data_IF_410397856642
#
_entry.id   IF_410397856642
#
_cell.length_a   1.000
_cell.length_b   1.000
_cell.length_c   1.000
_cell.angle_alpha   90.00
_cell.angle_beta   90.00
_cell.angle_gamma   90.00
#
_symmetry.space_group_name_H-M   'P 1'
#
loop_
_entity.id
_entity.type
_entity.pdbx_description
1 polymer ?
#
# COMPACT_ATOMS: atom_id res chain seq x y z
N UNK A 1 59.91 -36.15 45.64
CA UNK A 1 58.39 -35.61 45.82
C UNK A 1 58.09 -34.89 44.35
N UNK A 2 56.98 -35.14 44.10
CA UNK A 2 57.15 -34.53 42.30
C UNK A 2 56.02 -33.16 42.89
N UNK A 3 57.20 -31.89 42.23
CA UNK A 3 56.69 -30.60 42.46
C UNK A 3 55.82 -30.48 41.15
N UNK A 4 54.79 -29.81 41.31
CA UNK A 4 53.05 -29.34 40.31
C UNK A 4 53.68 -28.68 39.38
N UNK A 5 53.23 -29.46 38.20
CA UNK A 5 52.48 -28.32 37.29
C UNK A 5 51.92 -27.84 37.50
N UNK A 6 51.55 -26.73 37.44
CA UNK A 6 50.20 -25.39 37.62
C UNK A 6 50.53 -24.21 36.53
N UNK A 7 49.84 -24.04 35.27
CA UNK A 7 49.04 -23.27 34.91
C UNK A 7 49.15 -22.20 34.06
N UNK A 8 50.37 -22.53 32.59
CA UNK A 8 49.72 -21.86 31.65
C UNK A 8 48.64 -21.10 31.53
N UNK A 9 49.51 -19.40 31.17
CA UNK A 9 48.57 -18.47 30.36
C UNK A 9 47.12 -19.08 29.74
N UNK A 10 46.35 -17.83 29.99
CA UNK A 10 45.53 -17.56 28.75
C UNK A 10 44.29 -16.82 29.64
N UNK A 11 43.79 -15.57 29.82
CA UNK A 11 42.96 -14.66 30.35
C UNK A 11 42.87 -14.13 28.38
N UNK A 12 42.73 -14.75 27.52
CA UNK A 12 42.34 -13.52 26.45
C UNK A 12 40.61 -13.20 26.04
N UNK A 13 40.19 -12.07 26.35
CA UNK A 13 38.88 -11.61 26.42
C UNK A 13 38.30 -12.11 25.04
N UNK A 14 37.33 -12.99 24.42
CA UNK A 14 36.97 -13.58 23.60
C UNK A 14 35.91 -12.60 23.24
N UNK A 15 36.31 -11.29 22.96
CA UNK A 15 35.46 -10.34 21.96
C UNK A 15 34.46 -10.75 20.79
N UNK A 16 33.74 -11.49 21.43
CA UNK A 16 32.51 -12.11 20.22
C UNK A 16 31.68 -10.60 19.68
N UNK A 17 32.16 -10.34 18.88
CA UNK A 17 31.75 -9.55 17.51
C UNK A 17 30.91 -10.08 17.14
N UNK A 18 29.68 -10.13 17.79
CA UNK A 18 28.21 -10.56 16.84
C UNK A 18 28.06 -9.95 15.81
N UNK A 19 28.13 -10.63 14.57
CA UNK A 19 28.40 -10.08 13.42
C UNK A 19 26.76 -9.89 13.74
N UNK A 20 25.68 -8.94 13.03
CA UNK A 20 24.39 -9.38 12.78
C UNK A 20 24.16 -9.12 10.62
N UNK A 21 24.19 -10.65 11.07
CA UNK A 21 24.19 -11.02 9.64
C UNK A 21 22.62 -10.67 8.85
N UNK A 22 21.93 -9.45 8.55
CA UNK A 22 21.38 -8.72 7.64
C UNK A 22 21.13 -9.34 6.35
N UNK A 23 20.52 -10.58 6.24
CA UNK A 23 20.12 -11.13 4.91
C UNK A 23 18.70 -10.51 3.89
N UNK A 24 19.34 -9.66 3.36
CA UNK A 24 18.45 -8.66 2.37
C UNK A 24 18.46 -9.43 1.14
N UNK A 25 17.52 -9.71 0.28
CA UNK A 25 17.37 -9.97 -0.70
C UNK A 25 17.39 -8.25 -2.38
N UNK A 26 18.48 -8.02 -2.29
CA UNK A 26 19.01 -6.28 -2.71
C UNK A 26 17.59 -6.03 -3.73
N UNK A 27 16.72 -6.72 -4.02
CA UNK A 27 15.86 -6.27 -5.40
C UNK A 27 14.42 -6.23 -4.65
N UNK A 28 13.85 -6.13 -3.19
CA UNK A 28 12.91 -6.26 -2.79
C UNK A 28 12.59 -5.08 -2.16
N UNK A 29 13.18 -4.14 -2.25
CA UNK A 29 12.67 -2.62 -1.63
C UNK A 29 12.33 -1.70 -3.16
N UNK A 30 10.98 -1.75 -3.30
CA UNK A 30 10.18 -1.03 -4.41
C UNK A 30 9.52 0.03 -3.54
N UNK A 31 9.85 1.57 -3.80
CA UNK A 31 9.00 2.32 -3.77
C UNK A 31 7.66 3.01 -4.67
N UNK A 32 6.70 3.59 -3.78
CA UNK A 32 5.02 3.53 -5.03
C UNK A 32 5.50 4.86 -5.58
N UNK A 33 5.28 5.72 -6.63
CA UNK A 33 5.10 7.13 -7.11
C UNK A 33 4.01 7.68 -6.55
N UNK A 34 3.04 6.73 -6.03
CA UNK A 34 1.33 7.17 -5.33
C UNK A 34 1.19 7.62 -4.35
N UNK A 35 1.93 7.28 -3.49
CA UNK A 35 2.38 7.67 -1.76
C UNK A 35 3.29 7.47 -1.23
N UNK A 36 3.25 7.91 -0.01
CA UNK A 36 4.67 8.03 0.76
C UNK A 36 5.36 7.09 1.38
N UNK A 37 6.36 7.11 0.80
CA UNK A 37 7.42 6.06 0.86
C UNK A 37 7.73 6.17 2.30
N UNK A 38 7.76 5.79 3.77
CA UNK A 38 8.81 5.93 4.67
C UNK A 38 9.62 4.93 4.63
N UNK A 39 10.82 5.82 5.08
CA UNK A 39 12.86 4.99 5.15
C UNK A 39 12.84 5.35 5.94
N UNK A 40 13.86 4.46 6.72
CA UNK A 40 14.62 4.49 8.00
C UNK A 40 16.35 4.86 7.41
N UNK A 41 17.29 5.96 7.66
CA UNK A 41 18.75 5.81 7.26
C UNK A 41 19.34 5.91 8.62
N UNK A 42 19.88 4.52 9.12
CA UNK A 42 21.08 5.20 9.55
C UNK A 42 22.51 4.83 9.19
N UNK A 43 23.16 5.81 10.06
CA UNK A 43 24.28 5.48 9.46
C UNK A 43 25.11 5.40 10.58
N UNK A 44 26.39 4.39 10.73
CA UNK A 44 27.47 4.10 11.81
C UNK A 44 27.86 5.26 12.02
N UNK A 45 27.68 5.50 13.84
CA UNK A 45 28.62 6.61 14.25
C UNK A 45 28.29 8.10 13.92
N UNK A 46 27.21 8.52 13.30
CA UNK A 46 27.10 9.66 12.17
C UNK A 46 25.45 10.04 13.06
N UNK A 47 25.13 10.78 14.11
CA UNK A 47 24.36 11.93 14.38
C UNK A 47 23.73 12.59 13.10
N UNK A 48 21.83 12.53 13.05
CA UNK A 48 21.18 13.39 11.55
C UNK A 48 21.35 14.48 11.33
N UNK A 49 21.91 15.04 12.23
CA UNK A 49 22.11 17.07 11.70
C UNK A 49 23.42 16.67 11.71
N UNK A 50 24.71 15.65 10.93
CA UNK A 50 25.46 15.66 10.33
C UNK A 50 25.81 15.12 8.97
N UNK A 51 24.57 14.80 8.57
CA UNK A 51 24.41 14.72 7.02
C UNK A 51 22.69 14.86 6.72
N UNK A 52 22.92 15.32 5.46
CA UNK A 52 21.41 15.52 4.57
C UNK A 52 21.64 14.61 3.50
N UNK A 53 20.00 14.12 3.19
CA UNK A 53 19.12 13.29 1.97
C UNK A 53 18.88 14.03 1.17
N UNK A 54 19.35 13.22 -0.29
CA UNK A 54 18.72 14.23 -1.65
C UNK A 54 18.51 12.99 -2.44
N UNK A 55 16.87 12.92 -3.45
CA UNK A 55 16.62 11.95 -4.19
C UNK A 55 16.55 12.81 -5.45
N UNK A 56 16.83 12.03 -6.67
CA UNK A 56 16.48 12.43 -7.92
C UNK A 56 15.64 12.47 -8.56
N UNK A 57 14.66 11.65 -7.92
CA UNK A 57 13.16 11.17 -8.55
C UNK A 57 12.19 12.14 -7.41
N UNK A 58 11.41 13.19 -7.58
CA UNK A 58 10.65 13.22 -6.96
C UNK A 58 11.30 14.27 -5.46
N UNK A 59 10.91 14.39 -4.48
CA UNK A 59 10.99 14.88 -2.83
C UNK A 59 11.16 13.52 -1.79
N UNK A 60 11.69 14.36 -1.03
CA UNK A 60 12.28 13.50 0.59
C UNK A 60 12.06 14.53 1.33
N UNK A 61 11.10 14.57 2.49
CA UNK A 61 10.97 14.72 3.70
C UNK A 61 11.67 14.39 4.91
N UNK A 62 12.11 15.16 5.85
CA UNK A 62 12.81 14.74 7.10
C UNK A 62 11.91 15.16 7.97
N UNK A 63 12.15 14.16 9.03
CA UNK A 63 11.42 14.63 10.71
C UNK A 63 12.30 13.82 11.57
N UNK A 64 12.90 14.00 12.14
CA UNK A 64 14.20 13.60 13.33
C UNK A 64 14.68 12.28 13.00
N UNK A 65 15.33 12.75 11.41
CA UNK A 65 16.01 10.87 11.27
C UNK A 65 15.28 10.15 10.35
N UNK A 66 13.52 10.32 10.45
CA UNK A 66 12.98 9.73 9.64
C UNK A 66 12.45 10.34 8.39
N UNK A 67 12.93 9.81 6.94
CA UNK A 67 12.52 10.10 5.88
C UNK A 67 10.98 9.53 5.37
N UNK A 68 10.57 10.36 4.45
CA UNK A 68 9.66 10.56 3.72
C UNK A 68 9.57 10.56 2.11
N UNK A 69 9.88 9.57 1.42
CA UNK A 69 10.19 9.85 -0.11
C UNK A 69 8.54 9.57 -0.93
N UNK A 70 8.98 11.02 -1.78
CA UNK A 70 7.70 10.98 -2.49
C UNK A 70 8.23 10.86 -4.04
N UNK A 71 7.89 9.46 -4.86
CA UNK A 71 8.52 10.06 -5.94
C UNK A 71 7.87 10.04 -6.69
N UNK A 72 8.52 11.16 -8.27
CA UNK A 72 7.30 11.37 -9.01
C UNK A 72 6.67 10.70 -10.42
N UNK A 73 7.92 9.31 -10.60
CA UNK A 73 8.06 9.26 -11.82
C UNK A 73 8.20 7.50 -11.61
N UNK A 74 7.52 6.79 -12.18
CA UNK A 74 8.01 5.32 -12.34
C UNK A 74 9.49 4.71 -13.21
N UNK A 75 9.94 3.75 -12.63
CA UNK A 75 11.89 3.69 -13.15
C UNK A 75 12.58 3.31 -11.90
N UNK A 76 13.69 3.65 -12.17
CA UNK A 76 14.86 3.83 -10.89
C UNK A 76 14.82 5.51 -10.27
N UNK A 77 14.90 5.07 -9.24
CA UNK A 77 15.39 6.71 -8.07
C UNK A 77 16.61 6.17 -6.87
N UNK A 78 17.18 6.97 -7.03
CA UNK A 78 18.15 7.06 -6.57
C UNK A 78 18.48 8.03 -5.16
N UNK A 79 18.80 7.40 -4.07
CA UNK A 79 18.64 7.98 -2.77
C UNK A 79 20.52 8.52 -2.13
N UNK A 80 20.37 9.71 -2.05
CA UNK A 80 22.08 10.05 -1.70
C UNK A 80 22.53 10.54 -0.49
N UNK A 81 22.74 10.24 0.24
CA UNK A 81 23.25 10.46 1.63
C UNK A 81 24.73 11.43 1.64
N UNK A 82 24.63 12.86 1.68
CA UNK A 82 26.07 13.51 1.68
C UNK A 82 26.18 14.22 3.54
N UNK A 83 27.29 14.14 3.24
CA UNK A 83 27.86 15.20 5.34
C UNK A 83 27.85 16.55 4.68
N UNK A 84 27.24 17.21 5.27
CA UNK A 84 27.07 18.57 5.57
C UNK A 84 28.05 19.72 4.38
N UNK A 85 29.31 19.34 4.67
CA UNK A 85 30.36 19.81 3.55
C UNK A 85 30.29 19.24 2.33
N UNK A 86 29.21 19.04 1.89
CA UNK A 86 28.57 18.31 0.31
C UNK A 86 29.59 16.91 0.17
N UNK A 87 30.33 15.94 0.87
CA UNK A 87 31.09 14.76 0.33
C UNK A 87 30.26 13.87 0.50
N UNK A 88 29.81 13.05 -0.48
CA UNK A 88 29.09 11.82 -0.80
C UNK A 88 29.41 10.69 0.28
N UNK A 89 28.54 10.05 1.19
CA UNK A 89 28.77 9.09 2.09
C UNK A 89 28.38 7.66 1.68
N UNK A 90 26.83 8.06 1.09
CA UNK A 90 26.43 6.99 0.13
C UNK A 90 25.48 6.58 -0.60
N UNK A 91 25.20 5.71 -1.26
CA UNK A 91 23.65 6.14 -2.48
C UNK A 91 23.11 4.75 -2.70
N UNK A 92 21.70 4.88 -2.74
CA UNK A 92 20.81 3.65 -3.16
C UNK A 92 20.06 3.76 -3.44
N UNK A 93 19.84 3.17 -4.64
CA UNK A 93 18.89 2.94 -6.35
C UNK A 93 18.12 1.84 -5.66
N UNK A 94 16.87 2.83 -6.34
CA UNK A 94 15.29 1.48 -5.60
C UNK A 94 14.88 1.54 -6.96
N UNK A 95 13.88 0.47 -7.20
CA UNK A 95 12.42 0.29 -8.05
C UNK A 95 11.61 1.62 -7.68
N UNK A 96 11.08 2.03 -8.62
CA UNK A 96 10.04 2.95 -8.47
C UNK A 96 8.51 2.40 -9.13
N UNK A 97 7.13 1.65 -8.85
CA UNK A 97 6.58 0.99 -9.35
C UNK A 97 5.27 2.02 -9.47
N UNK A 98 4.36 1.57 -9.87
CA UNK A 98 3.07 1.94 -9.95
C UNK A 98 2.37 1.34 -8.99
N UNK A 99 1.62 2.16 -7.98
CA UNK A 99 0.67 1.16 -7.17
C UNK A 99 -0.60 1.11 -8.22
N UNK A 100 -0.78 -0.38 -7.97
CA UNK A 100 -2.07 -0.62 -8.72
C UNK A 100 -3.10 -1.23 -7.40
N UNK A 101 -4.09 -0.31 -7.74
CA UNK A 101 -5.45 -0.67 -6.77
C UNK A 101 -7.00 -0.73 -8.02
N UNK A 102 -7.46 -1.94 -7.07
CA UNK A 102 -8.22 -2.30 -7.72
C UNK A 102 -9.52 -2.27 -6.57
N UNK A 103 -10.99 -1.99 -6.96
CA UNK A 103 -11.63 -2.10 -6.10
C UNK A 103 -12.54 -3.40 -6.28
N UNK A 104 -13.52 -3.98 -4.95
CA UNK A 104 -14.41 -5.05 -5.03
C UNK A 104 -15.69 -4.65 -4.20
N UNK A 105 -16.61 -5.45 -4.39
CA UNK A 105 -17.43 -5.49 -3.10
C UNK A 105 -17.23 -6.39 -2.26
N UNK A 106 -17.14 -6.31 -1.18
CA UNK A 106 -16.57 -6.46 -0.02
C UNK A 106 -17.87 -8.05 0.49
N UNK A 107 -16.21 -8.36 0.60
CA UNK A 107 -16.38 -10.63 0.66
C UNK A 107 -16.76 -11.20 -0.42
N UNK A 108 -16.65 -10.39 -1.86
CA UNK A 108 -16.18 -10.92 -2.65
C UNK A 108 -14.40 -11.13 -2.55
N UNK A 109 -13.82 -11.96 -3.46
CA UNK A 109 -12.34 -12.12 -3.46
C UNK A 109 -11.84 -10.83 -5.02
N UNK A 110 -11.09 -10.04 -3.89
CA UNK A 110 -10.94 -9.17 -5.10
C UNK A 110 -9.80 -9.30 -6.14
N UNK A 111 -10.43 -8.73 -7.50
CA UNK A 111 -9.69 -9.80 -8.79
C UNK A 111 -10.52 -10.42 -9.93
N UNK A 112 -11.78 -11.78 -8.43
CA UNK A 112 -12.55 -11.54 -9.17
C UNK A 112 -13.82 -10.99 -9.61
N UNK A 113 -13.68 -10.73 -10.97
CA UNK A 113 -14.81 -10.61 -11.47
C UNK A 113 -16.00 -11.54 -11.38
N UNK A 114 -16.57 -11.52 -10.72
CA UNK A 114 -18.12 -12.58 -10.68
C UNK A 114 -19.24 -11.40 -11.31
N UNK A 115 -19.08 -11.81 -12.21
CA UNK A 115 -20.40 -10.86 -13.26
C UNK A 115 -21.55 -11.06 -12.85
N UNK A 116 -22.30 -11.91 -12.10
CA UNK A 116 -22.91 -12.25 -12.12
C UNK A 116 -23.72 -12.63 -10.20
N UNK A 117 -24.75 -11.70 -9.79
CA UNK A 117 -25.27 -12.14 -8.69
C UNK A 117 -26.56 -12.84 -8.77
N UNK A 118 -26.02 -14.04 -8.23
CA UNK A 118 -27.21 -15.12 -7.97
C UNK A 118 -28.02 -15.34 -7.09
N UNK A 119 -27.39 -14.72 -5.85
CA UNK A 119 -28.67 -14.40 -4.62
C UNK A 119 -28.27 -13.36 -4.54
N UNK A 120 -29.58 -12.34 -5.01
CA UNK A 120 -29.79 -10.96 -4.49
C UNK A 120 -30.36 -10.93 -2.66
N UNK A 121 -31.06 -11.57 -2.34
CA UNK A 121 -30.51 -11.31 -0.59
C UNK A 121 -29.16 -11.32 0.13
N UNK A 122 -28.85 -12.33 -0.24
CA UNK A 122 -27.06 -12.59 0.45
C UNK A 122 -26.31 -11.30 -0.29
N UNK A 123 -26.57 -10.68 -1.07
CA UNK A 123 -25.32 -9.81 -2.28
C UNK A 123 -25.89 -8.31 -1.55
N UNK A 124 -27.43 -8.26 -1.47
CA UNK A 124 -27.67 -6.75 -0.20
C UNK A 124 -27.28 -6.65 0.67
N UNK A 125 -27.23 -7.65 2.03
CA UNK A 125 -26.49 -7.32 2.64
C UNK A 125 -24.66 -7.25 2.77
N UNK A 126 -24.52 -7.33 1.90
CA UNK A 126 -22.80 -6.62 1.93
C UNK A 126 -22.42 -5.50 2.37
N UNK A 127 -22.11 -5.25 2.93
CA UNK A 127 -21.50 -3.97 3.68
C UNK A 127 -20.80 -2.69 2.94
N UNK A 128 -20.18 -2.98 1.75
CA UNK A 128 -19.75 -1.72 0.52
C UNK A 128 -18.73 -2.38 -0.47
N UNK A 129 -17.92 -0.99 -0.97
CA UNK A 129 -16.91 -1.11 -1.55
C UNK A 129 -15.62 -1.44 -0.78
N UNK A 130 -14.51 -2.17 -1.25
CA UNK A 130 -13.00 -2.49 -0.53
C UNK A 130 -12.38 -2.58 -1.28
N UNK A 131 -11.36 -1.85 -1.09
CA UNK A 131 -9.69 -2.30 -1.82
C UNK A 131 -9.04 -2.90 -1.58
N UNK A 132 -8.38 -3.38 -2.75
CA UNK A 132 -7.12 -3.97 -2.86
C UNK A 132 -5.72 -3.54 -3.32
N UNK A 133 -4.41 -3.48 -3.02
CA UNK A 133 -3.47 -3.41 -3.11
C UNK A 133 -2.78 -4.16 -3.07
N UNK A 134 -2.27 -4.40 -4.60
CA UNK A 134 -1.89 -5.81 -5.29
C UNK A 134 -0.58 -6.14 -4.38
N UNK A 135 -0.01 -5.09 -3.88
CA UNK A 135 1.70 -5.42 -3.19
C UNK A 135 1.78 -5.24 -2.00
N UNK A 136 0.71 -5.06 -1.52
CA UNK A 136 0.61 -4.60 0.14
C UNK A 136 -0.24 -5.40 0.54
N UNK A 137 0.28 -6.33 1.24
CA UNK A 137 -0.69 -7.23 1.69
C UNK A 137 -0.79 -7.02 3.20
N UNK A 138 -0.39 -6.20 3.42
CA UNK A 138 -0.58 -5.86 5.05
C UNK A 138 -1.06 -4.69 5.49
N UNK A 139 -1.07 -3.72 4.47
CA UNK A 139 -1.96 -2.31 4.36
C UNK A 139 -3.36 -2.26 4.23
N UNK A 140 -3.89 -2.01 6.52
CA UNK A 140 -4.90 -1.91 6.59
C UNK A 140 -5.53 -0.38 6.14
N UNK A 141 -5.92 -0.71 4.68
CA UNK A 141 -6.98 0.17 3.96
C UNK A 141 -7.84 0.66 4.87
N UNK A 142 -8.16 0.38 6.41
CA UNK A 142 -9.85 0.38 6.73
C UNK A 142 -10.77 1.37 6.73
N UNK A 143 -10.04 2.47 6.16
CA UNK A 143 -10.89 3.74 6.20
C UNK A 143 -10.39 4.88 4.44
N UNK A 144 -10.48 3.90 3.37
CA UNK A 144 -9.74 4.36 2.20
C UNK A 144 -11.29 5.01 2.01
N UNK A 145 -11.47 6.40 1.41
CA UNK A 145 -12.42 6.91 1.01
C UNK A 145 -12.72 6.66 -0.28
N UNK A 146 -13.96 5.45 -0.42
CA UNK A 146 -14.14 5.13 -1.82
C UNK A 146 -15.31 6.68 -2.25
N UNK A 147 -15.08 6.85 -3.12
CA UNK A 147 -16.34 7.49 -4.12
C UNK A 147 -16.85 6.77 -5.08
N UNK A 148 -18.32 6.71 -5.46
CA UNK A 148 -18.88 5.87 -6.72
C UNK A 148 -20.16 6.38 -6.96
N UNK A 149 -20.44 5.96 -8.06
CA UNK A 149 -21.90 5.88 -8.39
C UNK A 149 -22.54 4.80 -8.41
N UNK A 150 -23.44 3.82 -7.37
CA UNK A 150 -24.24 2.67 -8.15
C UNK A 150 -25.45 3.02 -9.19
N UNK A 151 -25.15 2.75 -10.10
CA UNK A 151 -26.16 2.42 -11.45
C UNK A 151 -26.71 1.31 -11.32
N UNK A 152 -28.40 1.36 -11.56
CA UNK A 152 -29.26 0.13 -11.76
C UNK A 152 -30.21 0.54 -12.96
N UNK A 153 -29.73 -0.52 -13.72
CA UNK A 153 -30.67 -0.37 -15.32
C UNK A 153 -31.59 -1.45 -15.00
N UNK A 154 -33.01 -0.75 -14.66
CA UNK A 154 -33.58 -2.22 -14.68
C UNK A 154 -34.30 -3.10 -16.26
N UNK A 155 -34.49 -4.23 -16.32
CA UNK A 155 -35.27 -4.39 -17.60
C UNK A 155 -36.11 -4.14 -18.24
N UNK A 156 -36.82 -2.97 -17.36
CA UNK A 156 -37.54 -2.34 -17.88
C UNK A 156 -37.17 -1.05 -18.63
N UNK A 157 -35.97 -1.08 -18.59
CA UNK A 157 -35.08 0.03 -19.37
C UNK A 157 -35.09 1.58 -17.90
N UNK A 158 -35.72 1.29 -17.19
CA UNK A 158 -35.36 2.66 -15.74
C UNK A 158 -34.08 2.89 -15.19
N UNK A 159 -33.65 3.67 -15.44
CA UNK A 159 -32.05 3.72 -14.64
C UNK A 159 -32.26 4.59 -13.33
N UNK A 160 -31.82 3.70 -12.41
CA UNK A 160 -31.61 4.48 -10.93
C UNK A 160 -30.12 4.68 -10.86
N UNK A 161 -29.55 6.21 -10.55
CA UNK A 161 -28.57 6.46 -10.13
C UNK A 161 -28.16 6.84 -8.56
N UNK A 162 -27.25 6.76 -7.62
CA UNK A 162 -27.25 6.62 -6.10
C UNK A 162 -25.43 6.88 -6.03
N UNK A 163 -25.71 8.43 -5.72
CA UNK A 163 -24.27 9.02 -5.39
C UNK A 163 -23.73 8.55 -4.00
N UNK A 164 -22.30 7.41 -3.98
CA UNK A 164 -22.17 7.66 -2.58
C UNK A 164 -20.49 8.08 -2.43
N UNK A 165 -20.44 8.80 -1.40
CA UNK A 165 -19.11 9.88 -0.93
C UNK A 165 -18.09 8.28 -0.02
N UNK A 166 -18.80 7.53 0.30
CA UNK A 166 -18.13 6.50 1.13
C UNK A 166 -18.20 5.20 0.55
N UNK A 167 -17.41 4.22 1.19
CA UNK A 167 -16.99 2.82 1.11
C UNK A 167 -18.09 1.89 1.05
N UNK A 168 -18.68 2.22 2.46
CA UNK A 168 -20.00 1.41 3.04
C UNK A 168 -20.91 1.57 2.34
N UNK A 169 -21.99 0.80 1.71
CA UNK A 169 -23.57 1.27 1.35
C UNK A 169 -24.17 2.05 2.57
N UNK A 170 -25.05 2.68 1.98
CA UNK A 170 -25.98 3.45 2.52
C UNK A 170 -27.04 3.00 2.62
N UNK A 171 -28.26 3.18 3.37
CA UNK A 171 -29.71 2.52 3.34
C UNK A 171 -30.08 2.82 2.04
N UNK A 172 -30.12 3.61 0.90
CA UNK A 172 -30.87 4.00 -0.27
C UNK A 172 -29.97 3.66 -0.82
N UNK A 173 -28.80 2.64 -0.79
CA UNK A 173 -28.10 1.20 -1.86
C UNK A 173 -28.78 0.30 -1.36
N UNK A 174 -28.59 -0.57 -0.02
CA UNK A 174 -29.54 -1.22 0.37
C UNK A 174 -30.78 -1.53 0.29
N UNK A 175 -31.65 -0.66 0.36
CA UNK A 175 -33.33 -0.74 -0.14
C UNK A 175 -33.30 -0.89 -1.81
N UNK A 176 -32.08 -0.31 -2.41
CA UNK A 176 -32.49 -0.64 -3.99
C UNK A 176 -31.43 -2.22 -4.63
N UNK A 177 -30.30 -2.30 -3.35
CA UNK A 177 -29.79 -3.72 -3.80
C UNK A 177 -30.81 -5.05 -3.39
N UNK A 178 -31.85 -4.41 -2.49
CA UNK A 178 -32.72 -5.23 -2.12
C UNK A 178 -34.25 -5.73 -3.09
N UNK A 179 -34.00 -4.73 -3.82
CA UNK A 179 -35.12 -4.63 -5.17
C UNK A 179 -34.30 -4.83 -6.59
N UNK A 180 -33.16 -5.34 -6.70
CA UNK A 180 -32.80 -6.69 -7.91
C UNK A 180 -33.94 -7.10 -8.04
N UNK A 181 -34.09 -7.67 -9.24
CA UNK A 181 -34.59 -8.63 -10.27
C UNK A 181 -33.88 -9.48 -10.98
N UNK A 182 -34.02 -10.81 -11.40
CA UNK A 182 -33.33 -11.51 -12.44
C UNK A 182 -32.89 -10.59 -13.74
N UNK A 183 -32.21 -10.51 -14.08
CA UNK A 183 -31.45 -9.87 -15.28
C UNK A 183 -31.89 -7.76 -15.31
N UNK A 184 -31.93 -7.55 -14.22
CA UNK A 184 -31.34 -6.16 -13.75
C UNK A 184 -29.85 -6.26 -14.09
N UNK A 185 -29.44 -5.51 -14.38
CA UNK A 185 -27.67 -4.49 -14.34
C UNK A 185 -27.76 -3.70 -13.58
N UNK A 186 -26.53 -3.73 -12.57
CA UNK A 186 -25.86 -3.35 -11.31
C UNK A 186 -24.71 -3.30 -11.69
N UNK A 187 -24.36 -1.52 -11.45
CA UNK A 187 -22.61 -1.15 -11.92
C UNK A 187 -22.46 0.08 -10.85
N UNK A 188 -21.25 -0.35 -10.34
CA UNK A 188 -20.43 0.41 -9.83
C UNK A 188 -19.81 1.44 -10.42
N UNK A 189 -19.76 2.71 -10.73
CA UNK A 189 -19.01 3.49 -12.17
C UNK A 189 -18.37 4.72 -11.72
N UNK A 190 -17.54 4.74 -11.72
CA UNK A 190 -16.77 6.66 -11.56
C UNK A 190 -15.94 6.25 -9.98
N UNK A 191 -15.48 5.28 -10.05
CA UNK A 191 -15.22 4.77 -8.53
C UNK A 191 -13.85 5.18 -8.34
N UNK A 192 -13.64 6.03 -7.38
CA UNK A 192 -12.71 6.63 -7.32
C UNK A 192 -11.80 6.77 -5.71
N UNK A 193 -10.70 6.53 -5.70
CA UNK A 193 -9.81 5.96 -4.03
C UNK A 193 -9.38 7.42 -3.99
N UNK A 194 -9.56 7.72 -2.32
CA UNK A 194 -8.85 8.88 -2.01
C UNK A 194 -7.86 8.29 -0.89
N UNK A 195 -6.66 9.12 -1.87
CA UNK A 195 -5.89 8.70 -0.53
C UNK A 195 -5.01 9.78 -0.40
N UNK A 196 -4.96 10.43 0.76
CA UNK A 196 -4.46 11.95 1.42
C UNK A 196 -5.28 13.19 0.55
N UNK A 197 -4.26 13.63 -0.46
CA UNK A 197 -4.23 14.42 -1.51
C UNK A 197 -4.57 13.84 -2.89
N UNK A 198 -4.39 12.42 -3.65
CA UNK A 198 -4.60 12.29 -4.31
C UNK A 198 -5.74 11.17 -4.51
N UNK A 199 -5.96 11.31 -5.65
CA UNK A 199 -7.41 10.70 -5.99
C UNK A 199 -6.93 9.66 -7.46
N UNK A 200 -7.68 8.19 -6.61
CA UNK A 200 -6.98 7.27 -8.19
C UNK A 200 -8.22 6.66 -8.77
N UNK A 201 -8.15 6.71 -9.75
CA UNK A 201 -9.34 6.40 -10.66
C UNK A 201 -9.16 4.50 -10.95
N UNK A 202 -10.59 4.24 -10.06
CA UNK A 202 -10.54 2.88 -10.61
C UNK A 202 -11.38 2.51 -11.79
N UNK A 203 -11.54 0.96 -11.83
CA UNK A 203 -12.33 0.34 -13.06
C UNK A 203 -13.64 -0.24 -12.02
N UNK A 204 -14.64 0.37 -12.94
CA UNK A 204 -16.28 0.28 -12.77
C UNK A 204 -16.24 -1.50 -12.62
N UNK A 205 -17.63 -1.68 -11.19
CA UNK A 205 -18.03 -2.86 -11.27
C UNK A 205 -19.26 -3.14 -12.21
N UNK A 206 -19.34 -4.09 -13.08
CA UNK A 206 -20.68 -4.93 -13.51
C UNK A 206 -21.11 -5.72 -13.35
N UNK A 207 -22.18 -6.51 -12.90
CA UNK A 207 -22.95 -7.28 -12.46
C UNK A 207 -23.99 -7.53 -13.41
N UNK A 208 -24.24 -8.56 -13.47
CA UNK A 208 -25.83 -9.00 -14.06
C UNK A 208 -26.83 -9.83 -12.66
N UNK A 209 -27.94 -9.57 -13.02
CA UNK A 209 -28.82 -10.63 -11.57
C UNK A 209 -28.94 -11.85 -12.26
N UNK A 210 -29.07 -13.29 -11.92
CA UNK A 210 -29.67 -14.27 -12.49
C UNK A 210 -30.87 -14.98 -12.31
#
# INVERSE_FOLDING_TARGET
MKNAVSYIMLLLPIIAIGQSCHIYRSNDIVLYNSMPNPIEIDIDNLGCGKYYVTTDNGSIKSNDCKYIVYPEKCGEETISVFKNNGKLITKKTFRVEEMIVEAYVAGFDAGVTEKYIKNVPSFSKRSGLEIKVRDLVCWDSGAGNLKYEMVVIKKTNQIIRIQSEKSKFSEEIHNELEKLESGDILMFHNIVFQFGKNEIPLKDLVFETL
#
